data_IF_406171935726
#
_entry.id   IF_406171935726
#
_cell.length_a   1.000
_cell.length_b   1.000
_cell.length_c   1.000
_cell.angle_alpha   90.00
_cell.angle_beta   90.00
_cell.angle_gamma   90.00
#
_symmetry.space_group_name_H-M   'P 1'
#
loop_
_entity.id
_entity.type
_entity.pdbx_description
1 polymer ?
#
# COMPACT_ATOMS: atom_id res chain seq x y z
N UNK A 1 -12.89 -18.14 3.50
CA UNK A 1 -11.44 -17.79 2.57
C UNK A 1 -10.65 -17.51 4.58
N UNK A 2 -9.69 -17.34 4.61
CA UNK A 2 -8.83 -17.37 5.81
C UNK A 2 -8.76 -15.95 5.86
N UNK A 3 -8.44 -14.69 6.74
CA UNK A 3 -8.19 -13.76 7.34
C UNK A 3 -6.26 -13.43 7.68
N UNK A 4 -5.49 -13.78 6.71
CA UNK A 4 -4.25 -13.65 7.83
C UNK A 4 -3.33 -13.05 6.66
N UNK A 5 -4.15 -12.13 5.19
CA UNK A 5 -3.59 -11.13 4.74
C UNK A 5 -3.74 -9.73 4.88
N UNK A 6 -2.77 -9.06 5.04
CA UNK A 6 -3.14 -7.06 5.26
C UNK A 6 -2.40 -6.66 4.61
N UNK A 7 -3.04 -5.85 3.71
CA UNK A 7 -2.68 -4.87 2.72
C UNK A 7 -2.61 -3.34 3.04
N UNK A 8 -2.22 -2.16 3.89
CA UNK A 8 -1.59 -1.22 3.92
C UNK A 8 -2.54 -1.53 5.56
N UNK A 9 -2.23 -2.69 6.15
CA UNK A 9 -2.86 -2.90 7.59
C UNK A 9 -4.40 -3.02 7.44
N UNK A 10 -4.97 -3.31 5.85
CA UNK A 10 -6.46 -3.73 6.09
C UNK A 10 -6.23 -5.10 5.96
N UNK A 11 -7.26 -5.72 6.46
CA UNK A 11 -6.91 -7.35 6.00
C UNK A 11 -7.76 -7.02 4.74
N UNK A 12 -7.36 -8.18 3.70
CA UNK A 12 -7.71 -8.55 2.51
C UNK A 12 -8.19 -9.81 1.98
N UNK A 13 -9.47 -10.41 2.10
CA UNK A 13 -9.89 -11.69 1.56
C UNK A 13 -9.86 -11.82 0.04
N UNK A 14 -10.29 -10.80 -0.54
CA UNK A 14 -10.61 -10.71 -2.13
C UNK A 14 -8.69 -10.92 -2.81
N UNK A 15 -9.24 -12.03 -3.72
CA UNK A 15 -8.20 -12.80 -4.41
C UNK A 15 -7.67 -11.42 -5.72
N UNK A 16 -8.66 -10.85 -5.61
CA UNK A 16 -8.88 -10.02 -7.15
C UNK A 16 -8.49 -8.37 -6.53
N UNK A 17 -8.27 -8.16 -5.31
CA UNK A 17 -8.05 -6.77 -5.09
C UNK A 17 -6.70 -6.24 -5.22
N UNK A 18 -6.99 -5.20 -6.30
CA UNK A 18 -5.66 -4.53 -6.97
C UNK A 18 -4.25 -4.15 -5.75
N UNK A 19 -3.52 -4.67 -5.47
CA UNK A 19 -2.13 -4.00 -4.91
C UNK A 19 -1.05 -3.37 -5.99
N UNK A 20 -0.55 -2.47 -5.46
CA UNK A 20 0.25 -1.31 -6.32
C UNK A 20 1.55 -1.53 -5.65
N UNK A 21 2.28 -0.13 -6.42
CA UNK A 21 3.39 0.00 -6.13
C UNK A 21 3.47 0.63 -4.43
N UNK A 22 3.83 0.73 -3.96
CA UNK A 22 4.66 1.51 -2.20
C UNK A 22 3.45 0.11 -1.55
N UNK A 23 2.52 -0.54 -1.90
CA UNK A 23 1.83 -1.13 -0.91
C UNK A 23 3.02 -2.35 -0.13
N UNK A 24 2.51 -1.97 1.49
CA UNK A 24 3.19 -3.18 2.24
C UNK A 24 1.42 -4.26 2.69
N UNK A 25 2.52 -5.41 2.79
CA UNK A 25 1.70 -6.94 2.27
C UNK A 25 2.16 -7.31 3.69
N UNK A 26 1.49 -7.67 4.69
CA UNK A 26 1.82 -8.22 6.23
C UNK A 26 1.34 -9.26 6.04
N UNK A 27 1.87 -10.62 6.94
CA UNK A 27 1.14 -11.85 7.01
C UNK A 27 1.67 -12.06 8.77
N UNK A 28 0.67 -11.90 9.28
CA UNK A 28 0.47 -11.98 10.62
C UNK A 28 1.32 -13.19 11.06
N UNK A 29 0.53 -14.07 10.60
CA UNK A 29 0.97 -15.48 11.30
C UNK A 29 2.57 -15.82 11.24
N UNK A 30 3.14 -15.41 9.64
CA UNK A 30 4.68 -15.63 9.87
C UNK A 30 5.49 -14.53 10.25
N UNK A 31 4.58 -13.37 10.87
CA UNK A 31 5.58 -12.10 11.26
C UNK A 31 6.36 -11.79 10.48
N UNK A 32 6.26 -11.87 8.64
CA UNK A 32 6.52 -11.32 7.78
C UNK A 32 6.00 -10.07 6.94
N UNK A 33 6.49 -8.98 6.17
CA UNK A 33 6.49 -7.54 5.83
C UNK A 33 6.94 -7.71 4.67
N UNK A 34 6.31 -7.48 3.46
CA UNK A 34 6.58 -7.19 2.23
C UNK A 34 6.22 -5.49 1.49
N UNK A 35 7.22 -5.41 0.65
CA UNK A 35 6.71 -4.41 0.14
C UNK A 35 6.70 -4.43 -1.57
N UNK A 36 5.56 -4.06 -2.24
CA UNK A 36 5.88 -4.67 -3.73
C UNK A 36 6.24 -3.00 -4.08
N UNK A 37 7.89 -3.33 -5.17
CA UNK A 37 8.54 -2.54 -6.06
C UNK A 37 8.70 -2.85 -7.09
N UNK A 38 9.46 -1.94 -7.94
CA UNK A 38 9.42 -2.67 -9.31
C UNK A 38 11.07 -3.10 -9.71
N UNK A 39 11.37 -4.42 -9.91
CA UNK A 39 12.73 -4.32 -10.17
C UNK A 39 12.98 -3.88 -11.16
N UNK A 40 14.77 -4.03 -11.71
CA UNK A 40 15.11 -3.32 -12.54
C UNK A 40 14.63 -3.91 -13.91
N UNK A 41 13.64 -4.38 -14.52
CA UNK A 41 13.18 -4.67 -15.88
C UNK A 41 11.58 -4.52 -15.64
N UNK A 42 11.30 -3.86 -14.70
CA UNK A 42 10.14 -2.94 -15.00
C UNK A 42 8.96 -3.57 -13.76
N UNK A 43 9.18 -4.88 -13.45
CA UNK A 43 8.01 -6.35 -12.83
C UNK A 43 7.99 -5.96 -11.07
N UNK A 44 6.88 -6.27 -10.71
CA UNK A 44 6.56 -5.83 -9.49
C UNK A 44 7.54 -7.61 -8.72
N UNK A 45 8.20 -6.76 -7.78
CA UNK A 45 8.58 -7.52 -6.86
C UNK A 45 8.28 -7.61 -5.28
N UNK A 46 8.41 -8.51 -4.90
CA UNK A 46 8.13 -8.64 -3.16
C UNK A 46 9.44 -8.63 -2.35
N UNK A 47 9.52 -7.05 -1.87
CA UNK A 47 10.62 -7.00 -1.06
C UNK A 47 10.42 -6.78 0.21
N UNK A 48 11.25 -7.56 0.83
CA UNK A 48 11.25 -8.29 2.21
C UNK A 48 11.51 -6.73 3.20
N UNK A 49 10.32 -6.36 3.96
CA UNK A 49 11.12 -5.36 4.93
C UNK A 49 11.11 -5.60 6.87
N UNK A 50 11.58 -4.44 7.33
CA UNK A 50 11.40 -4.90 8.82
C UNK A 50 9.84 -4.32 8.92
N UNK A 51 9.69 -4.46 10.51
CA UNK A 51 8.32 -4.11 11.23
C UNK A 51 8.60 -2.45 11.31
N UNK A 52 9.37 -1.96 11.57
CA UNK A 52 9.50 -0.02 11.32
C UNK A 52 8.86 0.28 10.12
N UNK A 53 9.61 -0.33 9.02
CA UNK A 53 9.29 0.12 7.59
C UNK A 53 7.63 -0.31 7.53
N UNK A 54 7.31 -1.45 7.68
CA UNK A 54 5.82 -1.90 7.37
C UNK A 54 4.76 -0.92 8.24
N UNK A 55 5.22 0.08 9.16
CA UNK A 55 4.83 1.37 9.97
C UNK A 55 4.08 2.50 8.75
N UNK A 56 4.90 2.58 7.69
CA UNK A 56 4.75 3.73 6.66
C UNK A 56 4.87 3.42 5.21
N UNK A 57 4.19 4.27 4.32
CA UNK A 57 5.08 3.82 2.75
C UNK A 57 5.07 5.39 1.94
N UNK A 58 5.22 5.16 0.96
CA UNK A 58 5.92 6.67 0.02
C UNK A 58 4.49 6.79 -0.76
N UNK A 59 3.90 8.03 -0.60
CA UNK A 59 2.88 8.33 -1.40
C UNK A 59 3.17 9.57 -2.37
N UNK A 60 3.02 9.35 -3.78
CA UNK A 60 3.71 10.24 -4.75
C UNK A 60 2.17 11.34 -4.83
N UNK A 61 2.17 12.48 -4.66
CA UNK A 61 1.19 13.27 -4.50
C UNK A 61 0.80 13.53 -6.10
N UNK A 62 0.04 13.27 -7.05
CA UNK A 62 -0.87 13.44 -8.10
C UNK A 62 -1.54 14.83 -8.26
N UNK A 63 -2.76 15.43 -7.28
CA UNK A 63 -3.31 16.31 -7.59
C UNK A 63 -3.27 17.03 -6.24
N UNK A 64 -3.80 17.98 -6.28
CA UNK A 64 -4.10 19.16 -4.95
C UNK A 64 -5.10 19.57 -5.40
N UNK A 65 -6.45 19.37 -4.35
CA UNK A 65 -7.72 20.30 -4.91
C UNK A 65 -8.36 20.76 -3.73
N UNK A 66 -9.44 22.00 -4.08
CA UNK A 66 -10.34 22.18 -2.96
C UNK A 66 -11.23 21.06 -2.78
N UNK A 67 -12.24 20.77 -1.92
CA UNK A 67 -13.42 20.03 -1.42
C UNK A 67 -14.51 21.04 -0.97
N UNK A 68 -15.57 20.15 -0.94
CA UNK A 68 -16.66 20.82 -0.57
C UNK A 68 -16.46 21.67 0.72
N UNK A 69 -16.93 22.96 0.81
CA UNK A 69 -16.72 23.93 1.80
C UNK A 69 -15.48 24.46 2.08
N UNK A 70 -14.69 24.83 0.61
CA UNK A 70 -13.43 24.97 0.17
C UNK A 70 -12.04 24.60 1.46
N UNK A 71 -12.18 22.87 1.71
CA UNK A 71 -11.01 22.44 2.17
C UNK A 71 -9.92 22.16 1.60
N UNK A 72 -8.48 22.24 1.39
CA UNK A 72 -7.89 21.49 0.92
C UNK A 72 -7.50 20.20 1.06
N UNK A 73 -7.40 19.55 -0.36
CA UNK A 73 -6.68 18.02 -0.08
C UNK A 73 -6.24 17.62 -1.38
N UNK A 74 -5.40 16.75 -0.87
CA UNK A 74 -4.46 16.19 -1.94
C UNK A 74 -4.57 14.67 -2.38
N UNK A 75 -4.60 14.48 -3.50
CA UNK A 75 -4.78 13.11 -4.29
C UNK A 75 -3.50 12.48 -4.66
N UNK A 76 -3.22 11.14 -3.68
CA UNK A 76 -1.98 10.47 -4.37
C UNK A 76 -1.91 9.03 -5.29
N UNK A 77 -1.04 9.12 -5.83
CA UNK A 77 -1.02 7.88 -6.91
C UNK A 77 -1.73 6.30 -6.57
N UNK A 78 -1.75 6.22 -4.91
CA UNK A 78 -2.89 4.90 -4.51
C UNK A 78 -4.26 5.73 -4.61
N UNK A 79 -4.72 6.91 -5.09
CA UNK A 79 -6.16 7.21 -5.04
C UNK A 79 -6.43 7.26 -3.40
N UNK A 80 -5.50 7.99 -2.60
CA UNK A 80 -5.84 8.63 -1.54
C UNK A 80 -6.08 9.85 -1.03
N UNK A 81 -6.98 10.11 -0.28
CA UNK A 81 -7.40 12.05 -0.22
C UNK A 81 -7.18 12.24 0.99
#
# INVERSE_FOLDING_TARGET
MQRLVKVDGKVRTDSTFPSGLMDVISIEKTGENFRLIYDTKGRFTVHRITDEEAQYKLGKVKRVQLGKGGIPYLVTHDART
#
